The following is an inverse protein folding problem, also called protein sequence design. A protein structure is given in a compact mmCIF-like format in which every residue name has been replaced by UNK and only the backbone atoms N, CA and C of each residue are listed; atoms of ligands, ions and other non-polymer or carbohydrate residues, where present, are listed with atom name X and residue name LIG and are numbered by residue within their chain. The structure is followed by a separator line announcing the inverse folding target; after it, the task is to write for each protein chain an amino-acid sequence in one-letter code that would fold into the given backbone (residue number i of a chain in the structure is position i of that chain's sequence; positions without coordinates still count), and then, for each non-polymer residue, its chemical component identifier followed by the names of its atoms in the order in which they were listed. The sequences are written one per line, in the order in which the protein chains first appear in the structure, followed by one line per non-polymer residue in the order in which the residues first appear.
data_IF_506834170643
#
_entry.id   IF_506834170643
#
_cell.length_a   1.000
_cell.length_b   1.000
_cell.length_c   1.000
_cell.angle_alpha   90.00
_cell.angle_beta   90.00
_cell.angle_gamma   90.00
#
_symmetry.space_group_name_H-M   'P 1'
#
loop_
_entity.id
_entity.type
_entity.pdbx_description
1 polymer ?
#
# COMPACT_ATOMS: atom_id res chain seq x y z
N UNK A 1 -12.11 -30.13 -6.41
CA UNK A 1 -11.48 -29.35 -6.12
C UNK A 1 -11.28 -28.29 -6.64
N UNK A 2 -12.30 -27.29 -7.06
CA UNK A 2 -12.00 -26.10 -7.74
C UNK A 2 -11.73 -24.63 -7.05
N UNK A 3 -10.56 -24.57 -7.56
CA UNK A 3 -9.30 -23.28 -6.94
C UNK A 3 -10.30 -22.58 -7.54
N UNK A 4 -10.85 -21.67 -6.51
CA UNK A 4 -11.69 -20.15 -6.09
C UNK A 4 -10.35 -18.96 -6.74
N UNK A 5 -9.99 -18.57 -7.98
CA UNK A 5 -9.21 -17.87 -8.90
C UNK A 5 -9.86 -16.40 -8.18
N UNK A 6 -9.04 -16.08 -6.91
CA UNK A 6 -8.97 -14.45 -6.56
C UNK A 6 -9.18 -13.67 -7.44
N UNK A 7 -9.78 -12.58 -7.07
CA UNK A 7 -9.51 -11.70 -8.26
C UNK A 7 -7.85 -10.96 -7.84
N UNK A 8 -7.02 -10.59 -9.22
CA UNK A 8 -6.07 -9.85 -8.60
C UNK A 8 -6.50 -8.57 -8.09
N UNK A 9 -5.90 -8.38 -6.81
CA UNK A 9 -5.52 -6.96 -6.30
C UNK A 9 -4.88 -5.66 -7.31
N UNK A 10 -5.87 -4.93 -7.32
CA UNK A 10 -4.82 -3.30 -7.70
C UNK A 10 -4.64 -3.08 -6.36
N UNK A 11 -3.06 -2.39 -6.67
CA UNK A 11 -2.35 -1.20 -6.61
C UNK A 11 -2.26 0.16 -6.93
N UNK A 12 -1.97 0.50 -6.37
CA UNK A 12 -1.18 2.44 -6.76
C UNK A 12 -0.18 1.58 -7.90
N UNK A 13 0.87 0.90 -7.37
CA UNK A 13 2.01 -0.10 -8.29
C UNK A 13 1.62 -0.13 -9.50
N UNK A 14 0.19 -0.89 -9.35
CA UNK A 14 -0.22 -1.84 -10.86
C UNK A 14 -1.28 -0.73 -11.34
N UNK A 15 -1.90 -0.02 -11.02
CA UNK A 15 -2.40 1.42 -11.79
C UNK A 15 -0.91 1.75 -12.52
N UNK A 16 -0.06 1.84 -11.89
CA UNK A 16 1.17 2.78 -12.83
C UNK A 16 1.87 1.89 -13.66
N UNK A 17 1.97 0.38 -13.20
CA UNK A 17 2.50 -0.21 -14.40
C UNK A 17 1.21 -0.41 -15.95
N UNK A 18 0.57 -0.22 -15.40
CA UNK A 18 -0.62 -0.61 -16.57
C UNK A 18 -0.90 0.55 -17.22
N UNK A 19 -0.39 1.94 -16.75
CA UNK A 19 -0.41 3.10 -17.71
C UNK A 19 0.89 3.38 -18.13
N UNK A 20 1.65 3.13 -17.93
CA UNK A 20 3.12 2.85 -18.21
C UNK A 20 3.64 2.24 -19.50
N UNK A 21 2.56 0.41 -19.21
CA UNK A 21 2.85 -0.48 -20.18
C UNK A 21 2.07 -1.89 -19.61
N UNK A 22 0.62 -1.59 -20.18
CA UNK A 22 -0.30 -2.80 -20.21
C UNK A 22 0.53 -4.34 -19.84
N UNK A 23 1.38 -4.45 -20.33
CA UNK A 23 2.26 -5.67 -20.57
C UNK A 23 3.15 -6.17 -19.16
N UNK A 24 3.63 -5.08 -18.78
CA UNK A 24 4.10 -4.82 -17.86
C UNK A 24 3.50 -5.49 -16.64
N UNK A 25 2.18 -4.63 -16.18
CA UNK A 25 0.79 -5.42 -15.39
C UNK A 25 0.35 -6.49 -15.91
N UNK A 26 0.35 -6.80 -16.95
CA UNK A 26 0.08 -8.25 -17.54
C UNK A 26 1.51 -9.62 -16.79
N UNK A 27 2.59 -9.13 -16.61
CA UNK A 27 3.73 -9.97 -16.16
C UNK A 27 3.65 -9.99 -14.42
N UNK A 28 3.65 -8.51 -14.09
CA UNK A 28 3.24 -8.41 -12.48
C UNK A 28 1.79 -9.74 -11.63
N UNK A 29 1.18 -9.45 -12.78
CA UNK A 29 0.03 -11.01 -12.18
C UNK A 29 -0.14 -12.04 -12.52
N UNK A 30 0.85 -12.52 -13.82
CA UNK A 30 0.76 -13.89 -14.07
C UNK A 30 2.19 -14.21 -14.37
N UNK A 31 3.12 -13.86 -13.95
CA UNK A 31 4.61 -14.07 -14.06
C UNK A 31 5.32 -13.11 -12.97
N UNK A 32 4.90 -12.82 -11.92
CA UNK A 32 5.92 -12.27 -10.93
C UNK A 32 7.59 -12.68 -10.68
N UNK A 33 7.54 -13.93 -10.83
CA UNK A 33 8.60 -14.37 -11.18
C UNK A 33 9.83 -13.48 -12.42
N UNK A 34 9.19 -12.71 -13.01
CA UNK A 34 10.21 -12.26 -14.17
C UNK A 34 9.81 -11.04 -13.89
N UNK A 35 9.51 -10.02 -12.59
CA UNK A 35 9.28 -8.82 -12.05
C UNK A 35 11.04 -8.39 -11.84
N UNK A 36 11.38 -7.39 -12.71
CA UNK A 36 12.79 -6.79 -11.87
C UNK A 36 12.43 -5.52 -11.16
N UNK A 37 12.60 -4.93 -10.41
CA UNK A 37 12.31 -4.05 -9.70
C UNK A 37 14.14 -3.40 -9.61
N UNK A 38 14.62 -2.55 -10.02
CA UNK A 38 15.60 -2.07 -10.14
C UNK A 38 16.02 -1.47 -8.77
N UNK A 39 17.62 -1.02 -8.43
CA UNK A 39 17.87 -1.06 -7.19
C UNK A 39 17.85 0.69 -7.44
N UNK A 40 17.74 0.97 -8.07
CA UNK A 40 16.75 2.86 -8.13
C UNK A 40 15.35 2.48 -7.39
N UNK A 41 14.72 1.73 -7.83
CA UNK A 41 13.42 1.64 -7.44
C UNK A 41 13.37 1.04 -6.13
N UNK A 42 13.64 0.03 -5.59
CA UNK A 42 14.30 -0.59 -3.83
C UNK A 42 14.93 0.95 -3.13
N UNK A 43 16.09 1.61 -3.97
CA UNK A 43 15.74 2.93 -3.19
C UNK A 43 15.02 4.04 -2.71
N UNK A 44 13.89 4.25 -3.88
CA UNK A 44 13.38 4.92 -4.06
C UNK A 44 11.99 4.30 -2.49
N UNK A 45 11.45 2.94 -2.85
CA UNK A 45 10.62 2.33 -1.50
C UNK A 45 11.53 2.77 -0.03
N UNK A 46 12.66 2.96 0.20
CA UNK A 46 13.23 2.82 1.10
C UNK A 46 13.17 4.50 1.92
N UNK A 47 13.80 5.09 0.64
CA UNK A 47 13.13 6.76 0.97
C UNK A 47 11.89 6.95 1.22
N UNK A 48 10.84 6.36 0.58
CA UNK A 48 9.29 6.72 1.12
C UNK A 48 9.15 5.88 2.81
N UNK A 49 9.67 4.98 2.89
CA UNK A 49 9.64 4.35 4.34
C UNK A 49 10.03 5.17 5.44
N UNK A 50 11.33 5.71 5.18
CA UNK A 50 12.00 6.85 5.99
C UNK A 50 11.50 7.49 6.26
N UNK A 51 10.85 8.65 5.02
CA UNK A 51 9.99 9.72 5.57
C UNK A 51 8.36 9.34 6.22
N UNK A 52 7.98 7.96 6.10
CA UNK A 52 7.02 7.41 6.48
C UNK A 52 7.23 7.65 8.46
N UNK A 53 8.84 6.89 8.55
CA UNK A 53 8.75 7.19 9.63
C UNK A 53 8.99 8.52 10.43
N UNK A 54 9.53 9.56 9.70
CA UNK A 54 9.64 10.92 10.15
C UNK A 54 8.04 11.16 10.50
N UNK A 55 7.29 10.77 9.34
CA UNK A 55 6.66 11.29 9.95
C UNK A 55 5.63 11.42 10.96
N UNK A 56 5.68 9.75 11.70
CA UNK A 56 5.08 8.76 12.52
C UNK A 56 5.59 9.49 14.04
N UNK A 57 6.99 9.69 13.58
CA UNK A 57 7.70 10.74 14.98
C UNK A 57 7.11 12.10 14.72
N UNK A 58 6.55 12.87 13.48
CA UNK A 58 6.33 14.52 13.99
C UNK A 58 4.94 14.32 14.58
N UNK A 59 3.95 13.81 13.96
CA UNK A 59 2.51 13.63 14.28
C UNK A 59 2.18 12.54 15.18
N UNK A 60 2.47 11.48 15.39
CA UNK A 60 2.27 10.40 16.20
C UNK A 60 3.02 10.33 17.42
N UNK A 61 3.23 11.65 18.21
CA UNK A 61 4.01 12.20 19.09
C UNK A 61 3.81 10.84 20.94
N UNK A 62 2.54 10.59 20.49
CA UNK A 62 2.01 9.96 22.03
C UNK A 62 1.57 8.74 21.75
N UNK A 63 2.08 7.77 20.66
CA UNK A 63 2.72 6.62 19.88
C UNK A 63 1.05 6.49 20.07
N UNK A 64 -0.24 7.10 19.59
CA UNK A 64 -1.34 6.67 19.58
C UNK A 64 -2.03 6.41 18.12
N UNK A 65 -1.32 6.86 16.98
CA UNK A 65 -1.35 6.49 15.69
C UNK A 65 -2.09 4.97 15.32
N UNK A 66 -2.90 4.86 14.71
CA UNK A 66 -3.53 3.35 14.11
C UNK A 66 -2.80 3.24 12.85
N UNK A 67 -2.03 1.89 12.98
CA UNK A 67 -1.46 1.69 11.05
C UNK A 67 -3.00 1.16 10.36
N UNK A 68 -3.54 1.63 9.62
CA UNK A 68 -4.47 0.50 8.65
C UNK A 68 -4.15 -0.31 7.89
N UNK A 69 -4.02 -1.91 8.13
CA UNK A 69 -3.79 -2.74 7.46
C UNK A 69 -4.16 -2.68 5.93
N UNK A 70 -3.86 -3.23 5.02
CA UNK A 70 -4.25 -3.45 3.63
C UNK A 70 -4.50 -4.65 2.94
N UNK A 71 -4.43 -5.72 4.27
CA UNK A 71 -4.51 -6.78 3.61
C UNK A 71 -6.13 -7.28 3.91
N UNK A 72 -6.83 -6.25 5.09
CA UNK A 72 -8.42 -6.31 5.33
C UNK A 72 -8.92 -4.53 4.91
N UNK A 73 -8.98 -4.56 4.10
CA UNK A 73 -9.01 -2.91 3.57
C UNK A 73 -10.80 -2.40 4.16
N UNK A 74 -11.79 -3.38 3.70
CA UNK A 74 -12.78 -3.76 4.36
C UNK A 74 -12.95 -2.88 5.84
N UNK A 75 -12.22 -3.62 7.12
CA UNK A 75 -12.46 -3.42 8.18
C UNK A 75 -11.34 -2.15 8.62
N UNK A 76 -10.50 -1.90 7.81
CA UNK A 76 -9.46 -0.94 7.57
C UNK A 76 -10.47 0.66 7.54
N UNK A 77 -11.24 0.73 6.24
CA UNK A 77 -12.43 1.58 5.94
C UNK A 77 -12.94 2.00 7.03
N UNK A 78 -13.84 0.71 7.51
CA UNK A 78 -14.71 1.23 8.56
C UNK A 78 -14.30 1.97 9.60
N UNK A 79 -12.75 1.52 10.33
CA UNK A 79 -12.11 1.82 11.30
C UNK A 79 -11.71 3.23 11.01
N UNK A 80 -11.31 3.57 9.92
CA UNK A 80 -11.03 5.25 9.61
C UNK A 80 -12.04 5.85 9.38
N UNK A 81 -13.62 5.28 9.35
CA UNK A 81 -14.69 6.31 9.01
C UNK A 81 -15.28 6.45 10.65
N UNK A 82 -14.75 5.93 11.82
CA UNK A 82 -15.13 5.47 13.15
C UNK A 82 -13.96 6.89 13.51
N UNK A 83 -12.73 6.48 13.22
CA UNK A 83 -11.65 7.38 13.84
C UNK A 83 -11.68 9.10 13.48
N UNK A 84 -11.98 9.18 11.95
CA UNK A 84 -12.68 10.50 11.15
C UNK A 84 -13.90 11.51 11.56
N UNK A 85 -14.48 10.95 12.94
CA UNK A 85 -15.61 11.32 13.70
C UNK A 85 -15.68 11.88 14.46
N UNK A 86 -14.18 11.53 15.67
CA UNK A 86 -13.87 12.01 16.52
C UNK A 86 -12.07 12.86 16.35
N UNK A 87 -12.26 13.62 15.81
CA UNK A 87 -10.72 14.44 15.70
C UNK A 87 -9.96 14.78 16.60
N UNK A 88 -9.25 13.71 17.62
CA UNK A 88 -8.73 13.73 19.18
C UNK A 88 -7.46 14.44 19.16
N UNK A 89 -6.52 14.82 17.36
CA UNK A 89 -5.75 15.41 17.63
C UNK A 89 -5.20 15.41 16.12
N UNK A 90 -4.29 16.77 15.75
CA UNK A 90 -3.92 16.57 14.15
C UNK A 90 -3.23 15.71 13.73
N UNK A 91 -3.63 15.12 12.81
CA UNK A 91 -2.90 13.99 12.24
C UNK A 91 -1.05 14.04 11.95
#
# INVERSE_FOLDING_TARGET
MTATRTAPRLSKSKLMACRQCPRRLWLEWHRPDLRDDTTATQAAFGQGHAVGQVARQLYDRDGKGIEVSRERVQDALAQSKVLLREPSQPL
#
